data_IF_841676996352
#
_entry.id   IF_841676996352
#
_cell.length_a   1.000
_cell.length_b   1.000
_cell.length_c   1.000
_cell.angle_alpha   90.00
_cell.angle_beta   90.00
_cell.angle_gamma   90.00
#
_symmetry.space_group_name_H-M   'P 1'
#
loop_
_entity.id
_entity.type
_entity.pdbx_description
1 polymer ?
#
# COMPACT_ATOMS: atom_id res chain seq x y z
N UNK A 1 -23.31 81.04 -34.00
CA UNK A 1 -22.59 80.87 -32.93
C UNK A 1 -23.34 79.93 -32.21
N UNK A 2 -23.03 78.69 -32.20
CA UNK A 2 -23.31 77.59 -31.24
C UNK A 2 -22.32 77.21 -30.34
N UNK A 3 -22.86 77.86 -29.01
CA UNK A 3 -21.93 76.63 -27.39
C UNK A 3 -22.00 75.72 -27.51
N UNK A 4 -20.81 75.14 -27.47
CA UNK A 4 -20.97 73.74 -27.07
C UNK A 4 -20.54 73.65 -25.60
N UNK A 5 -21.21 72.64 -24.78
CA UNK A 5 -20.65 72.85 -23.17
C UNK A 5 -20.52 71.12 -22.99
N UNK A 6 -19.39 71.45 -23.00
CA UNK A 6 -18.49 69.79 -22.05
C UNK A 6 -18.91 69.76 -20.58
N UNK A 7 -19.14 68.14 -20.34
CA UNK A 7 -19.47 67.85 -19.58
C UNK A 7 -18.78 67.07 -18.78
N UNK A 8 -18.14 67.28 -17.51
CA UNK A 8 -16.92 66.82 -16.80
C UNK A 8 -17.82 65.82 -15.94
N UNK A 9 -17.25 64.17 -16.67
CA UNK A 9 -17.91 63.03 -16.18
C UNK A 9 -16.99 62.64 -15.24
N UNK A 10 -17.76 62.68 -13.51
CA UNK A 10 -16.78 62.24 -12.39
C UNK A 10 -16.61 60.61 -12.38
N UNK A 11 -15.51 60.19 -12.76
CA UNK A 11 -15.12 58.32 -12.43
C UNK A 11 -14.89 58.68 -10.71
N UNK A 12 -16.46 57.98 -10.02
CA UNK A 12 -15.80 57.49 -9.11
C UNK A 12 -15.14 55.69 -9.02
N UNK A 13 -13.99 56.34 -8.31
CA UNK A 13 -12.80 54.90 -8.38
C UNK A 13 -13.37 54.07 -6.55
N UNK A 14 -14.53 52.98 -7.32
CA UNK A 14 -13.91 52.00 -5.67
C UNK A 14 -13.49 50.87 -5.71
N UNK A 15 -12.04 51.84 -4.56
CA UNK A 15 -11.41 50.64 -4.05
C UNK A 15 -11.96 49.72 -3.40
N UNK A 16 -11.85 48.41 -3.89
CA UNK A 16 -12.19 47.21 -3.21
C UNK A 16 -11.10 47.07 -1.91
N UNK A 17 -11.37 47.15 -0.88
CA UNK A 17 -10.29 46.83 0.22
C UNK A 17 -10.56 45.30 -0.12
N UNK A 18 -9.29 44.58 -0.90
CA UNK A 18 -9.28 42.98 -0.72
C UNK A 18 -8.52 42.70 0.50
N UNK A 19 -9.43 42.37 2.20
CA UNK A 19 -8.73 41.74 2.88
C UNK A 19 -8.46 40.56 2.69
N UNK A 20 -7.17 40.78 2.98
CA UNK A 20 -6.06 39.53 3.14
C UNK A 20 -6.78 38.38 4.20
N UNK A 21 -7.25 37.55 4.06
CA UNK A 21 -7.36 36.72 5.18
C UNK A 21 -5.60 36.37 5.43
N UNK A 22 -5.55 36.75 6.75
CA UNK A 22 -4.15 36.00 6.83
C UNK A 22 -4.39 34.57 7.12
N UNK A 23 -3.65 33.62 6.42
CA UNK A 23 -3.64 32.12 6.39
C UNK A 23 -3.34 32.15 8.11
N UNK A 24 -3.64 31.50 9.26
CA UNK A 24 -3.52 31.25 10.36
C UNK A 24 -2.41 30.05 10.33
N UNK A 25 -0.97 30.41 10.77
CA UNK A 25 -0.29 29.28 10.51
C UNK A 25 -0.95 28.72 11.84
N UNK A 26 -1.12 27.03 11.42
CA UNK A 26 -1.63 25.97 12.70
C UNK A 26 -0.26 25.59 12.92
N UNK A 27 -0.19 25.61 14.74
CA UNK A 27 0.83 24.55 14.98
C UNK A 27 1.61 23.55 14.80
N UNK A 28 2.53 23.38 14.25
CA UNK A 28 3.10 22.13 13.54
C UNK A 28 3.08 20.93 14.20
N UNK A 29 3.11 21.07 15.75
CA UNK A 29 2.42 19.82 16.81
C UNK A 29 0.79 19.33 17.22
N UNK A 30 0.36 20.44 16.13
CA UNK A 30 -1.34 19.88 16.43
C UNK A 30 -1.65 19.37 15.41
N UNK A 31 -2.97 18.61 15.98
CA UNK A 31 -3.63 17.80 14.71
C UNK A 31 -3.87 18.02 13.97
N UNK A 32 -4.02 19.72 13.46
CA UNK A 32 -4.70 20.46 12.56
C UNK A 32 -3.05 20.60 11.27
N UNK A 33 -1.95 20.92 12.21
CA UNK A 33 -0.97 21.22 11.65
C UNK A 33 -0.20 19.72 11.21
N UNK A 34 -0.48 18.99 12.01
CA UNK A 34 0.17 17.63 11.73
C UNK A 34 -0.79 16.87 10.14
N UNK A 35 -1.78 16.85 10.30
CA UNK A 35 -2.14 16.61 8.98
C UNK A 35 -2.59 17.80 7.70
N UNK A 36 -1.97 18.94 7.79
CA UNK A 36 -1.90 19.66 6.92
C UNK A 36 -0.34 19.31 6.56
N UNK A 37 0.70 19.30 7.04
CA UNK A 37 2.19 18.61 6.91
C UNK A 37 1.94 17.44 5.80
N UNK A 38 1.38 16.61 6.47
CA UNK A 38 1.06 15.23 5.84
C UNK A 38 0.06 15.40 4.42
N UNK A 39 -0.69 15.98 4.43
CA UNK A 39 -1.22 16.72 3.07
C UNK A 39 0.01 17.21 2.00
N UNK A 40 1.03 18.15 2.57
CA UNK A 40 1.72 18.52 1.56
C UNK A 40 2.82 17.43 1.19
N UNK A 41 3.33 16.50 2.10
CA UNK A 41 4.16 15.44 1.60
C UNK A 41 3.43 14.52 1.08
N UNK A 42 2.24 14.48 0.65
CA UNK A 42 1.14 13.12 -0.06
C UNK A 42 1.54 13.64 -1.38
N UNK A 43 1.33 14.82 -1.90
CA UNK A 43 1.32 15.33 -3.29
C UNK A 43 0.11 14.54 -3.94
N UNK A 44 0.48 14.26 -4.92
CA UNK A 44 -0.64 13.29 -5.89
C UNK A 44 -0.49 12.00 -5.65
N UNK A 45 0.56 11.83 -5.51
CA UNK A 45 1.39 10.73 -5.46
C UNK A 45 0.59 9.65 -4.33
N UNK A 46 0.56 10.10 -3.42
CA UNK A 46 0.18 9.56 -1.96
C UNK A 46 -1.00 9.68 -1.48
N UNK A 47 -1.81 10.95 -2.22
CA UNK A 47 -3.46 11.19 -2.09
C UNK A 47 -4.11 9.81 -1.67
N UNK A 48 -4.06 9.31 -2.29
CA UNK A 48 -5.15 7.64 -1.60
C UNK A 48 -4.96 7.00 -0.53
N UNK A 49 -3.62 7.37 0.04
CA UNK A 49 -2.71 6.91 1.20
C UNK A 49 -2.85 8.42 2.17
N UNK A 50 -3.19 8.91 2.03
CA UNK A 50 -3.31 10.26 3.17
C UNK A 50 -4.61 10.51 3.29
N UNK A 51 -5.79 10.21 2.17
CA UNK A 51 -7.07 10.47 2.58
C UNK A 51 -7.35 8.94 3.46
N UNK A 52 -6.86 7.68 3.63
CA UNK A 52 -7.10 6.37 4.26
C UNK A 52 -6.57 6.99 5.94
N UNK A 53 -5.34 7.60 5.86
CA UNK A 53 -4.70 7.24 7.18
C UNK A 53 -5.10 8.54 7.78
N UNK A 54 -4.82 9.44 7.14
CA UNK A 54 -5.75 11.14 8.08
C UNK A 54 -6.72 11.60 7.79
N UNK A 55 -7.32 11.46 7.07
CA UNK A 55 -9.14 11.57 6.99
C UNK A 55 -9.54 10.73 7.37
N UNK A 56 -10.61 11.46 9.25
CA UNK A 56 -11.42 10.39 9.52
C UNK A 56 -12.53 10.34 9.54
N UNK A 57 -13.20 9.14 8.79
CA UNK A 57 -14.46 8.92 8.06
C UNK A 57 -15.26 9.75 9.53
N UNK A 58 -16.71 9.71 8.66
CA UNK A 58 -17.80 10.36 9.58
C UNK A 58 -17.96 9.11 10.12
N UNK A 59 -18.81 10.00 11.59
CA UNK A 59 -19.14 8.62 12.22
C UNK A 59 -20.29 7.64 11.32
N UNK A 60 -20.59 6.58 11.70
CA UNK A 60 -21.22 5.57 9.99
C UNK A 60 -22.72 6.07 10.53
N UNK A 61 -23.39 5.96 9.74
CA UNK A 61 -24.83 6.03 9.48
C UNK A 61 -25.22 5.11 10.53
N UNK A 62 -26.51 5.54 11.26
CA UNK A 62 -27.22 4.45 12.33
C UNK A 62 -28.12 3.72 10.89
N UNK A 63 -27.97 2.18 11.24
CA UNK A 63 -27.92 1.34 10.20
C UNK A 63 -27.16 0.86 9.22
N UNK A 64 -26.04 1.53 8.91
CA UNK A 64 -25.12 1.26 7.96
C UNK A 64 -24.28 -0.03 8.56
N UNK A 65 -23.64 -0.38 9.75
CA UNK A 65 -23.08 -1.23 10.13
C UNK A 65 -24.54 -2.60 10.41
N UNK A 66 -25.99 -2.48 10.46
CA UNK A 66 -26.26 -4.04 10.37
C UNK A 66 -26.57 -3.72 8.39
N UNK A 67 -26.42 -3.03 7.63
CA UNK A 67 -26.46 -3.38 6.25
C UNK A 67 -25.51 -3.60 5.61
N UNK A 68 -23.71 -3.82 6.48
CA UNK A 68 -22.79 -4.26 6.23
C UNK A 68 -22.93 -5.61 6.49
N UNK A 69 -23.46 -6.10 7.97
CA UNK A 69 -23.51 -7.24 7.85
C UNK A 69 -24.58 -8.24 7.55
N UNK A 70 -25.62 -7.65 6.35
CA UNK A 70 -26.63 -7.98 5.58
C UNK A 70 -25.73 -8.64 4.35
N UNK A 71 -24.89 -8.30 4.32
CA UNK A 71 -24.07 -9.07 2.82
C UNK A 71 -24.11 -10.26 2.85
N UNK A 72 -24.98 -10.86 1.45
CA UNK A 72 -25.14 -12.15 1.16
C UNK A 72 -23.82 -13.23 1.71
N UNK A 73 -23.63 -13.98 2.57
CA UNK A 73 -22.80 -14.85 3.11
C UNK A 73 -21.99 -15.84 1.80
N UNK A 74 -20.89 -15.52 1.81
CA UNK A 74 -19.92 -16.04 0.65
C UNK A 74 -19.38 -15.01 0.07
N UNK A 75 -18.16 -15.41 -1.28
CA UNK A 75 -17.47 -14.03 -1.82
C UNK A 75 -18.23 -13.23 -2.41
N UNK A 76 -17.85 -12.04 -2.62
CA UNK A 76 -17.93 -11.63 -3.78
C UNK A 76 -18.00 -11.85 -4.88
N UNK A 77 -19.27 -10.74 -5.65
CA UNK A 77 -19.24 -11.51 -7.14
C UNK A 77 -18.18 -11.35 -7.90
N UNK A 78 -17.48 -11.87 -8.70
CA UNK A 78 -15.94 -11.81 -9.42
C UNK A 78 -15.65 -11.03 -10.05
N UNK A 79 -16.81 -10.27 -10.80
CA UNK A 79 -16.81 -8.88 -11.46
C UNK A 79 -16.12 -8.06 -10.32
N UNK A 80 -16.68 -8.15 -8.95
CA UNK A 80 -16.39 -7.13 -8.00
C UNK A 80 -14.62 -6.51 -7.96
N UNK A 81 -13.94 -7.97 -8.08
CA UNK A 81 -12.36 -8.06 -7.15
C UNK A 81 -11.53 -8.32 -8.72
N UNK A 82 -12.06 -9.13 -9.26
CA UNK A 82 -11.16 -9.85 -10.42
C UNK A 82 -10.43 -8.62 -11.24
N UNK A 83 -9.36 -9.25 -11.53
CA UNK A 83 -8.13 -8.32 -12.11
C UNK A 83 -7.53 -8.92 -13.15
N UNK A 84 -6.97 -8.39 -14.65
CA UNK A 84 -6.28 -9.02 -15.20
C UNK A 84 -5.14 -8.96 -14.77
N UNK A 85 -4.47 -10.33 -14.95
CA UNK A 85 -2.85 -10.03 -14.61
C UNK A 85 -2.01 -9.33 -15.48
N UNK A 86 -1.23 -8.78 -14.99
CA UNK A 86 -0.25 -7.88 -15.95
C UNK A 86 1.04 -7.93 -15.71
N UNK A 87 2.04 -8.04 -16.64
CA UNK A 87 3.63 -7.65 -17.14
C UNK A 87 3.75 -6.40 -16.43
N UNK A 88 4.57 -6.04 -15.27
CA UNK A 88 4.65 -4.81 -15.15
C UNK A 88 6.07 -3.64 -15.40
N UNK A 89 7.12 -5.08 -15.34
CA UNK A 89 8.62 -4.96 -15.92
C UNK A 89 8.84 -6.22 -16.62
N UNK A 90 10.35 -5.99 -16.49
CA UNK A 90 11.12 -7.10 -17.17
C UNK A 90 10.57 -8.64 -16.59
N UNK A 91 10.70 -8.63 -15.54
CA UNK A 91 10.58 -9.18 -14.46
C UNK A 91 9.88 -9.68 -13.42
N UNK A 92 8.84 -8.81 -13.35
CA UNK A 92 8.10 -8.15 -12.28
C UNK A 92 6.27 -8.22 -12.91
N UNK A 93 5.54 -9.03 -12.44
CA UNK A 93 4.61 -9.35 -12.62
C UNK A 93 3.37 -8.96 -11.34
N UNK A 94 2.07 -8.44 -11.57
CA UNK A 94 1.12 -7.85 -10.99
C UNK A 94 -0.15 -9.12 -10.83
N UNK A 95 -0.37 -9.90 -9.91
CA UNK A 95 -1.22 -10.86 -9.77
C UNK A 95 -2.16 -10.64 -8.54
N UNK A 96 -2.64 -9.50 -8.38
CA UNK A 96 -3.63 -8.87 -7.53
C UNK A 96 -5.14 -9.14 -7.72
N UNK A 97 -5.67 -8.56 -7.26
CA UNK A 97 -7.14 -8.60 -7.53
C UNK A 97 -7.21 -6.75 -7.76
N UNK A 98 -8.51 -6.34 -7.98
CA UNK A 98 -8.47 -4.61 -7.86
C UNK A 98 -8.03 -3.74 -6.93
N UNK A 99 -8.64 -4.67 -5.73
CA UNK A 99 -8.31 -3.88 -4.47
C UNK A 99 -6.71 -4.68 -3.85
N UNK A 100 -6.72 -5.78 -3.71
CA UNK A 100 -5.50 -6.29 -3.02
C UNK A 100 -4.34 -6.88 -3.73
N UNK A 101 -3.31 -6.12 -3.52
CA UNK A 101 -2.11 -6.73 -3.87
C UNK A 101 -1.46 -8.05 -3.98
N UNK A 102 -0.93 -8.60 -5.27
CA UNK A 102 -0.02 -9.67 -5.19
C UNK A 102 0.85 -9.82 -6.24
N UNK A 103 1.80 -9.86 -6.52
CA UNK A 103 2.76 -9.49 -7.26
C UNK A 103 3.85 -11.07 -7.11
N UNK A 104 4.65 -11.61 -8.59
CA UNK A 104 5.17 -12.12 -8.58
C UNK A 104 6.99 -11.78 -9.40
N UNK A 105 7.86 -11.67 -8.92
CA UNK A 105 9.25 -11.90 -8.84
C UNK A 105 9.74 -13.26 -9.62
N UNK A 106 10.19 -13.22 -10.98
CA UNK A 106 10.91 -13.88 -11.47
C UNK A 106 12.12 -14.03 -11.80
N UNK A 107 13.44 -14.58 -11.32
CA UNK A 107 14.19 -14.70 -11.34
C UNK A 107 14.90 -15.54 -12.21
N UNK A 108 16.52 -16.15 -12.13
CA UNK A 108 17.13 -17.08 -12.87
C UNK A 108 17.18 -18.75 -12.71
N UNK A 109 16.53 -18.45 -11.00
CA UNK A 109 16.72 -19.64 -10.31
C UNK A 109 15.23 -20.26 -9.98
N UNK A 110 14.05 -19.33 -10.44
CA UNK A 110 12.39 -19.81 -9.64
C UNK A 110 11.59 -18.27 -9.62
N UNK A 111 10.91 -18.33 -8.81
CA UNK A 111 9.82 -17.46 -8.90
C UNK A 111 9.90 -16.97 -7.05
N UNK A 112 9.42 -15.94 -6.62
CA UNK A 112 9.08 -15.24 -5.81
C UNK A 112 7.08 -14.98 -5.74
N UNK A 113 6.61 -15.67 -4.70
CA UNK A 113 5.29 -14.84 -4.83
C UNK A 113 5.38 -14.07 -3.16
N UNK A 114 4.51 -13.02 -3.37
CA UNK A 114 4.56 -11.83 -2.21
C UNK A 114 2.94 -11.68 -2.25
N UNK A 115 2.32 -11.72 -1.28
CA UNK A 115 1.37 -12.29 -0.74
C UNK A 115 0.24 -13.42 -1.00
N UNK A 116 -0.70 -13.60 -0.47
CA UNK A 116 -1.67 -15.00 -0.79
C UNK A 116 -2.94 -14.48 -1.57
N UNK A 117 -3.63 -13.31 -0.93
CA UNK A 117 -5.02 -12.45 -1.33
C UNK A 117 -5.95 -13.46 -0.16
N UNK A 118 -7.03 -13.33 -0.83
CA UNK A 118 -8.41 -13.74 0.13
C UNK A 118 -8.17 -15.04 -0.98
N UNK A 119 -9.10 -16.34 0.18
CA UNK A 119 -9.06 -17.60 -0.15
C UNK A 119 -9.67 -17.89 -1.62
N UNK A 120 -10.88 -17.11 -1.65
CA UNK A 120 -11.73 -17.30 -3.33
C UNK A 120 -10.81 -16.70 -3.86
N UNK A 121 -9.81 -15.64 -4.03
CA UNK A 121 -9.32 -14.89 -4.97
C UNK A 121 -7.81 -15.52 -5.61
N UNK A 122 -7.17 -16.38 -4.97
CA UNK A 122 -5.93 -17.11 -4.63
C UNK A 122 -6.09 -17.88 -6.12
N UNK A 123 -6.55 -19.02 -6.45
CA UNK A 123 -6.81 -19.57 -7.34
C UNK A 123 -7.10 -19.12 -8.77
N UNK A 124 -7.90 -17.91 -8.96
CA UNK A 124 -7.98 -16.97 -9.97
C UNK A 124 -6.94 -16.44 -10.38
N UNK A 125 -6.89 -15.42 -9.11
CA UNK A 125 -5.27 -14.25 -9.37
C UNK A 125 -4.62 -15.42 -9.52
N UNK A 126 -3.81 -15.90 -8.64
CA UNK A 126 -2.69 -15.98 -8.68
C UNK A 126 -1.80 -17.07 -9.25
N UNK A 127 -2.94 -18.48 -8.95
CA UNK A 127 -2.10 -19.57 -9.79
C UNK A 127 -3.03 -20.03 -11.23
N UNK A 128 -3.82 -19.18 -11.15
CA UNK A 128 -4.61 -19.15 -13.14
C UNK A 128 -4.17 -17.67 -13.47
N UNK A 129 -3.30 -16.59 -13.00
CA UNK A 129 -3.06 -15.30 -13.40
C UNK A 129 -1.36 -15.99 -14.18
N UNK A 130 -0.68 -16.43 -12.89
CA UNK A 130 0.53 -17.26 -13.46
C UNK A 130 0.72 -17.82 -14.98
N UNK A 131 -0.70 -18.84 -14.93
CA UNK A 131 -0.33 -19.63 -15.97
C UNK A 131 -0.82 -18.92 -17.01
N UNK A 132 -2.14 -17.66 -17.32
CA UNK A 132 -1.96 -16.67 -18.50
C UNK A 132 -0.94 -15.77 -18.76
N UNK A 133 -0.20 -15.57 -17.85
CA UNK A 133 1.36 -14.74 -17.94
C UNK A 133 2.28 -15.97 -18.37
N UNK A 134 2.34 -17.02 -18.49
CA UNK A 134 3.54 -18.45 -19.15
C UNK A 134 4.21 -18.63 -18.29
N UNK A 135 4.15 -17.98 -16.78
CA UNK A 135 5.05 -18.34 -15.63
C UNK A 135 4.18 -19.69 -15.00
N UNK A 136 5.53 -20.69 -14.62
CA UNK A 136 5.10 -21.84 -14.46
C UNK A 136 5.23 -21.68 -12.86
N UNK A 137 3.66 -22.63 -12.43
CA UNK A 137 3.49 -22.87 -10.64
C UNK A 137 4.72 -23.54 -10.20
N UNK A 138 5.08 -24.54 -10.73
CA UNK A 138 6.53 -25.52 -10.23
C UNK A 138 7.56 -24.99 -9.78
N UNK A 139 7.58 -23.52 -10.28
CA UNK A 139 9.32 -22.82 -10.42
C UNK A 139 9.22 -21.98 -8.89
N UNK A 140 8.05 -21.80 -8.40
CA UNK A 140 7.45 -21.22 -7.11
C UNK A 140 8.62 -21.74 -5.91
N UNK A 141 9.30 -20.74 -5.69
CA UNK A 141 9.77 -20.93 -4.23
C UNK A 141 9.89 -20.40 -3.16
N UNK A 142 9.66 -19.09 -3.44
CA UNK A 142 8.98 -18.76 -1.96
C UNK A 142 7.29 -18.06 -2.22
N UNK A 143 6.97 -18.16 -1.25
CA UNK A 143 5.34 -17.31 -0.85
C UNK A 143 5.82 -16.38 0.47
N UNK A 144 5.92 -15.34 0.20
CA UNK A 144 6.31 -13.96 1.40
C UNK A 144 4.72 -13.27 1.69
N UNK A 145 4.37 -13.66 2.73
CA UNK A 145 3.12 -12.93 3.09
C UNK A 145 3.50 -11.97 4.23
N UNK A 146 3.16 -10.65 4.20
CA UNK A 146 3.47 -9.43 4.41
C UNK A 146 2.80 -9.38 6.11
N UNK A 147 1.16 -9.89 6.25
CA UNK A 147 0.77 -10.29 7.30
C UNK A 147 -0.22 -11.01 7.38
N UNK A 148 -0.16 -11.70 8.59
CA UNK A 148 -1.64 -12.64 8.94
C UNK A 148 -3.65 -11.99 8.82
N UNK A 149 -3.52 -11.16 7.81
CA UNK A 149 -4.40 -11.03 7.65
C UNK A 149 -5.69 -11.69 6.51
N UNK A 150 -6.88 -11.98 6.48
CA UNK A 150 -7.52 -12.89 5.43
C UNK A 150 -6.96 -12.50 3.95
N UNK A 151 -6.91 -11.19 3.72
CA UNK A 151 -7.30 -10.70 2.33
C UNK A 151 -5.71 -10.68 2.08
N UNK A 152 -4.46 -11.05 3.13
CA UNK A 152 -3.28 -11.24 2.05
C UNK A 152 -2.82 -12.85 2.64
N UNK A 153 -2.99 -13.19 3.74
CA UNK A 153 -2.86 -14.86 3.56
C UNK A 153 -4.13 -15.85 3.77
N UNK A 154 -5.37 -15.65 3.22
CA UNK A 154 -6.52 -16.54 2.95
C UNK A 154 -5.97 -17.42 1.61
N UNK A 155 -5.38 -17.50 1.03
CA UNK A 155 -4.93 -17.78 0.04
C UNK A 155 -4.02 -19.06 0.05
N UNK A 156 -3.19 -18.89 1.36
CA UNK A 156 -1.52 -19.40 1.91
C UNK A 156 -2.01 -20.97 1.93
N UNK A 157 -2.73 -21.50 2.05
CA UNK A 157 -3.20 -22.53 2.49
C UNK A 157 -3.39 -23.62 0.85
N UNK A 158 -4.41 -23.12 0.20
CA UNK A 158 -4.21 -23.22 -1.34
C UNK A 158 -2.95 -23.40 -2.12
N UNK A 159 -2.68 -22.14 -2.22
CA UNK A 159 -0.84 -21.95 -2.42
C UNK A 159 -0.02 -22.81 -1.87
N UNK A 160 0.15 -23.26 -0.85
CA UNK A 160 0.86 -24.29 0.04
C UNK A 160 0.84 -25.24 -0.90
N UNK A 161 -0.26 -26.02 -1.20
CA UNK A 161 -1.32 -27.56 -1.32
C UNK A 161 -0.93 -27.42 -3.08
N UNK A 162 -1.03 -26.23 -3.85
CA UNK A 162 -0.61 -26.17 -5.09
C UNK A 162 1.00 -26.19 -5.42
N UNK A 163 1.25 -25.52 -4.95
CA UNK A 163 2.88 -24.92 -5.48
C UNK A 163 3.72 -25.97 -4.28
N UNK A 164 3.61 -27.40 -4.28
CA UNK A 164 4.37 -27.96 -3.59
C UNK A 164 6.36 -27.78 -3.08
N UNK A 165 6.52 -27.07 -4.02
CA UNK A 165 7.94 -27.08 -3.87
C UNK A 165 8.40 -25.41 -3.31
N UNK A 166 7.48 -24.93 -3.00
CA UNK A 166 7.69 -23.27 -2.41
C UNK A 166 7.57 -23.44 -0.64
N UNK A 167 8.10 -22.38 -0.35
CA UNK A 167 8.38 -22.36 0.85
C UNK A 167 7.44 -21.26 1.39
N UNK A 168 6.39 -20.94 2.47
CA UNK A 168 5.54 -20.34 2.69
C UNK A 168 6.41 -19.55 3.95
N UNK A 169 6.37 -18.09 3.94
CA UNK A 169 7.27 -17.13 4.98
C UNK A 169 6.28 -16.31 5.52
N UNK A 170 6.05 -16.30 6.82
CA UNK A 170 6.02 -15.28 7.47
C UNK A 170 6.63 -14.51 8.70
N UNK A 171 6.58 -13.24 8.81
CA UNK A 171 7.18 -12.91 10.22
C UNK A 171 6.67 -13.53 11.63
N UNK A 172 7.04 -14.33 12.49
CA UNK A 172 7.28 -15.14 13.51
C UNK A 172 6.25 -14.38 14.45
N UNK A 173 5.39 -13.53 14.65
CA UNK A 173 4.08 -13.21 15.90
C UNK A 173 3.35 -13.64 15.14
N UNK A 174 3.21 -13.35 13.10
CA UNK A 174 1.90 -13.79 12.61
C UNK A 174 1.94 -15.51 12.55
N UNK A 175 2.94 -16.35 12.55
CA UNK A 175 2.91 -17.57 12.28
C UNK A 175 2.19 -18.27 13.73
N UNK A 176 2.64 -17.69 14.60
CA UNK A 176 2.21 -17.28 16.13
C UNK A 176 0.53 -17.49 16.11
N UNK A 177 -0.05 -16.36 15.62
CA UNK A 177 -1.68 -15.78 15.18
C UNK A 177 -2.15 -17.18 13.99
N UNK A 178 -1.41 -17.70 13.30
CA UNK A 178 -1.88 -18.50 12.23
C UNK A 178 -2.06 -19.72 12.63
N UNK A 179 -1.11 -20.08 13.47
CA UNK A 179 -1.03 -21.65 14.54
C UNK A 179 -1.54 -21.47 15.46
N UNK A 180 -2.43 -20.21 16.14
CA UNK A 180 -3.62 -20.51 17.23
C UNK A 180 -4.96 -20.25 16.45
N UNK A 181 -5.01 -19.94 15.32
CA UNK A 181 -6.55 -19.91 14.82
C UNK A 181 -7.07 -21.03 14.55
N UNK A 182 -8.09 -20.96 14.78
CA UNK A 182 -9.21 -22.27 15.28
C UNK A 182 -10.20 -21.96 13.77
N UNK A 183 -10.41 -21.07 13.00
CA UNK A 183 -10.68 -20.56 11.79
C UNK A 183 -10.41 -19.68 10.92
N UNK A 184 -9.42 -20.20 10.16
CA UNK A 184 -8.45 -19.24 9.90
C UNK A 184 -9.32 -19.75 8.34
N UNK A 185 -9.44 -18.56 7.31
CA UNK A 185 -9.83 -17.98 5.98
C UNK A 185 -9.18 -19.47 5.37
N UNK A 186 -9.75 -19.80 3.87
CA UNK A 186 -9.21 -21.15 3.30
C UNK A 186 -8.34 -22.19 3.92
N UNK A 187 -8.52 -22.35 4.88
CA UNK A 187 -7.75 -23.25 5.97
C UNK A 187 -6.49 -22.76 6.15
N UNK A 188 -6.19 -23.51 7.81
CA UNK A 188 -5.24 -23.50 8.14
C UNK A 188 -3.35 -23.91 7.44
N UNK A 189 -2.58 -23.16 7.07
CA UNK A 189 -1.65 -23.49 6.25
C UNK A 189 -0.38 -24.32 7.28
N UNK A 190 0.33 -25.07 6.89
CA UNK A 190 1.27 -25.98 7.92
C UNK A 190 2.32 -25.08 7.80
N UNK A 191 2.99 -24.78 9.25
CA UNK A 191 3.94 -23.56 9.73
C UNK A 191 5.40 -24.18 8.53
N UNK A 192 5.75 -23.24 8.48
CA UNK A 192 7.46 -23.46 7.77
C UNK A 192 8.14 -22.78 7.69
N UNK A 193 8.67 -21.61 7.26
CA UNK A 193 9.60 -20.38 7.55
C UNK A 193 9.10 -19.17 7.89
N UNK A 194 9.97 -19.08 8.85
CA UNK A 194 10.04 -17.76 10.11
C UNK A 194 11.00 -16.63 9.05
N UNK A 195 10.66 -15.39 9.12
CA UNK A 195 11.20 -14.52 8.35
C UNK A 195 11.78 -13.18 9.90
N UNK A 196 13.23 -13.00 8.82
CA UNK A 196 13.60 -12.64 10.53
C UNK A 196 14.22 -11.15 9.74
N UNK A 197 14.24 -9.81 10.53
CA UNK A 197 15.02 -8.61 9.84
C UNK A 197 16.28 -8.90 9.19
N UNK A 198 16.42 -7.97 7.91
CA UNK A 198 16.98 -8.41 7.13
C UNK A 198 17.37 -9.75 6.34
N UNK A 199 16.82 -10.67 6.92
CA UNK A 199 16.69 -11.72 5.81
C UNK A 199 16.51 -11.76 4.26
N UNK A 200 17.05 -12.56 3.55
CA UNK A 200 17.16 -12.55 2.06
C UNK A 200 16.38 -14.18 1.29
N UNK A 201 15.44 -13.83 0.51
CA UNK A 201 14.94 -14.75 -0.25
C UNK A 201 15.55 -14.66 -1.37
N UNK A 202 16.15 -15.41 -2.39
CA UNK A 202 16.73 -15.40 -3.32
C UNK A 202 16.21 -16.48 -4.60
N UNK A 203 16.13 -15.97 -5.80
CA UNK A 203 16.09 -17.49 -6.97
C UNK A 203 16.98 -16.65 -8.18
N UNK A 204 18.09 -17.13 -7.68
CA UNK A 204 19.38 -16.98 -9.50
C UNK A 204 19.60 -14.82 -8.87
N UNK A 205 19.03 -14.00 -9.96
CA UNK A 205 19.38 -13.04 -9.99
C UNK A 205 18.02 -12.29 -8.98
N UNK A 206 17.04 -12.61 -8.64
CA UNK A 206 16.53 -12.19 -7.94
C UNK A 206 15.97 -12.39 -6.27
N UNK A 207 16.23 -11.38 -5.70
CA UNK A 207 15.88 -11.26 -4.00
C UNK A 207 15.25 -10.37 -3.55
N UNK A 208 14.52 -10.75 -2.03
CA UNK A 208 13.48 -10.29 -1.56
C UNK A 208 14.09 -9.99 -0.52
N UNK A 209 14.42 -8.78 0.10
CA UNK A 209 15.39 -8.85 1.67
C UNK A 209 13.74 -8.39 2.55
N UNK A 210 13.48 -8.68 3.50
CA UNK A 210 12.67 -8.70 4.59
C UNK A 210 13.04 -7.26 5.71
N UNK A 211 12.12 -6.45 5.87
CA UNK A 211 12.76 -5.62 7.45
C UNK A 211 11.31 -5.95 7.91
N UNK A 212 11.34 -6.05 8.94
CA UNK A 212 10.50 -6.36 10.43
C UNK A 212 9.72 -5.19 11.03
N UNK A 213 8.61 -4.92 10.57
CA UNK A 213 8.16 -3.65 10.78
C UNK A 213 6.30 -3.69 11.33
N UNK A 214 6.62 -4.44 12.57
CA UNK A 214 5.40 -4.26 13.55
C UNK A 214 4.63 -3.08 13.99
N UNK A 215 3.45 -3.52 13.95
CA UNK A 215 2.35 -2.34 14.28
C UNK A 215 0.88 -2.83 13.23
N UNK A 216 0.73 -2.85 12.54
CA UNK A 216 -0.52 -3.31 11.92
C UNK A 216 -0.96 -4.50 12.55
N UNK A 217 -0.14 -5.26 12.14
CA UNK A 217 -0.05 -6.58 13.16
C UNK A 217 0.90 -6.91 14.06
N UNK A 218 1.02 -7.76 15.09
CA UNK A 218 2.53 -8.05 15.54
C UNK A 218 3.63 -8.37 14.69
N UNK A 219 3.47 -9.18 13.57
CA UNK A 219 4.27 -10.12 12.44
C UNK A 219 4.39 -9.71 11.30
N UNK A 220 4.11 -8.37 11.39
CA UNK A 220 3.79 -7.55 10.19
C UNK A 220 5.52 -7.58 9.23
N UNK A 221 5.93 -7.49 8.20
CA UNK A 221 7.04 -7.34 7.39
C UNK A 221 6.39 -6.73 5.93
N UNK A 222 7.53 -5.98 5.93
CA UNK A 222 7.86 -5.25 4.75
C UNK A 222 8.81 -5.66 3.83
N UNK A 223 8.94 -5.08 2.56
CA UNK A 223 10.24 -6.17 1.39
C UNK A 223 10.63 -4.86 0.82
N UNK A 224 11.93 -5.09 0.56
CA UNK A 224 13.11 -4.14 -0.64
C UNK A 224 13.29 -5.26 -1.46
N UNK A 225 13.35 -4.86 -3.23
CA UNK A 225 13.67 -5.84 -3.67
C UNK A 225 14.03 -4.71 -4.91
N UNK A 226 14.88 -5.28 -5.77
CA UNK A 226 15.00 -4.98 -7.39
C UNK A 226 14.40 -5.40 -8.96
N UNK A 227 13.87 -4.86 -9.63
CA UNK A 227 13.79 -5.89 -10.39
C UNK A 227 13.82 -4.97 -11.81
N UNK A 228 14.52 -5.86 -13.05
CA UNK A 228 14.34 -5.37 -14.24
C UNK A 228 13.24 -4.36 -15.21
N UNK A 229 13.18 -3.21 -15.86
CA UNK A 229 12.44 -1.89 -16.88
C UNK A 229 13.07 -1.95 -17.28
N UNK A 230 13.14 -2.47 -18.84
CA UNK A 230 13.81 -2.08 -19.96
C UNK A 230 15.35 -2.23 -19.79
N UNK A 231 15.85 -3.26 -18.85
CA UNK A 231 17.15 -3.82 -18.64
C UNK A 231 17.81 -3.08 -17.85
N UNK A 232 16.93 -1.88 -17.10
CA UNK A 232 17.66 -0.92 -15.85
C UNK A 232 16.77 -1.51 -14.12
N UNK A 233 17.78 -1.08 -13.38
CA UNK A 233 17.07 -1.81 -12.17
C UNK A 233 16.32 -0.39 -12.14
N UNK A 234 15.17 -1.41 -11.11
CA UNK A 234 14.17 -0.55 -10.71
C UNK A 234 13.62 -1.32 -8.99
N UNK A 235 14.15 -0.28 -8.51
CA UNK A 235 14.14 -0.29 -6.88
C UNK A 235 12.75 -0.09 -5.72
N UNK A 236 12.43 -1.27 -5.42
CA UNK A 236 11.06 -1.38 -4.58
C UNK A 236 11.78 -1.14 -3.31
N UNK A 237 10.64 -0.33 -2.70
CA UNK A 237 9.95 -0.84 -1.12
C UNK A 237 8.54 -1.17 -0.97
N UNK A 238 8.74 -2.20 -0.49
CA UNK A 238 7.09 -2.27 -0.41
C UNK A 238 6.40 -2.39 1.13
N UNK A 239 5.47 -1.95 1.66
CA UNK A 239 4.96 -1.80 2.74
C UNK A 239 4.36 -2.71 3.44
N UNK A 240 4.43 -3.77 4.22
CA UNK A 240 3.42 -4.73 4.24
C UNK A 240 2.23 -4.47 5.49
N UNK A 241 2.55 -3.37 5.59
CA UNK A 241 0.67 -3.18 6.54
C UNK A 241 0.84 -1.40 6.88
N UNK A 242 -0.22 -0.77 5.62
CA UNK A 242 -0.52 0.40 5.90
C UNK A 242 -1.49 0.82 6.56
N UNK A 243 -2.40 0.57 6.79
CA UNK A 243 -3.65 0.66 7.86
C UNK A 243 -3.48 1.12 8.96
N UNK A 244 -4.14 2.02 9.82
CA UNK A 244 -4.08 1.93 10.88
C UNK A 244 -5.61 2.21 11.76
N UNK A 245 -5.94 1.63 12.62
CA UNK A 245 -6.53 2.05 13.61
C UNK A 245 -6.89 3.59 13.72
N UNK A 246 -8.22 4.14 13.80
CA UNK A 246 -8.40 5.49 14.67
C UNK A 246 -9.05 6.24 15.92
N UNK A 247 -8.72 4.06 16.64
CA UNK A 247 -8.84 4.13 17.77
C UNK A 247 -7.99 3.37 18.79
N UNK A 248 -7.00 3.40 18.34
CA UNK A 248 -5.34 2.56 18.56
C UNK A 248 -5.42 3.25 19.94
N UNK A 249 -4.44 2.82 20.66
CA UNK A 249 -3.60 2.78 22.06
C UNK A 249 -2.24 3.95 21.84
N UNK A 250 -2.05 4.31 22.40
CA UNK A 250 -0.67 5.09 22.23
C UNK A 250 0.11 4.27 22.32
N UNK A 251 0.54 3.39 22.99
CA UNK A 251 1.49 2.15 22.24
C UNK A 251 1.72 1.61 21.21
N UNK A 252 0.61 1.64 20.53
CA UNK A 252 0.29 1.09 19.61
C UNK A 252 0.55 1.70 18.35
N UNK A 253 0.53 2.97 18.30
CA UNK A 253 1.15 4.16 17.63
C UNK A 253 2.65 4.38 17.36
N UNK A 254 2.87 4.48 18.54
CA UNK A 254 4.38 4.23 19.10
C UNK A 254 5.36 3.40 18.27
N UNK A 255 4.75 2.21 18.43
CA UNK A 255 5.32 1.10 17.47
C UNK A 255 5.21 1.09 16.35
N UNK A 256 3.87 1.47 15.46
CA UNK A 256 3.79 1.77 13.87
C UNK A 256 4.48 2.60 13.54
N UNK A 257 4.99 4.19 14.17
CA UNK A 257 5.19 5.18 14.04
C UNK A 257 7.28 4.87 14.26
N UNK A 258 7.91 3.59 15.09
CA UNK A 258 8.97 3.41 15.13
C UNK A 258 9.30 2.51 13.43
N UNK A 259 8.27 1.28 13.48
CA UNK A 259 8.37 0.79 12.07
C UNK A 259 8.18 1.57 10.97
N UNK A 260 7.35 2.77 10.67
CA UNK A 260 7.85 3.29 9.49
C UNK A 260 8.98 4.19 9.77
N UNK A 261 9.18 4.67 10.48
CA UNK A 261 11.11 5.38 10.76
C UNK A 261 11.36 4.32 9.92
N UNK A 262 12.08 3.02 10.76
CA UNK A 262 13.14 1.97 10.15
C UNK A 262 12.70 1.77 8.83
N UNK A 263 11.43 1.91 7.92
CA UNK A 263 11.31 1.20 6.65
C UNK A 263 12.03 2.87 5.66
N UNK A 264 11.62 3.46 6.30
CA UNK A 264 11.97 5.09 5.54
C UNK A 264 13.60 5.09 5.43
N UNK A 265 14.13 4.56 6.39
CA UNK A 265 15.55 4.61 6.68
C UNK A 265 16.18 3.26 5.84
N UNK A 266 15.56 2.09 5.85
CA UNK A 266 15.79 0.96 4.64
C UNK A 266 15.47 1.27 3.60
N UNK A 267 14.26 1.48 3.27
CA UNK A 267 13.91 2.59 1.68
C UNK A 267 15.42 3.11 1.67
N UNK A 268 15.56 4.48 2.01
CA UNK A 268 16.48 5.24 2.08
C UNK A 268 17.60 4.73 1.72
N UNK A 269 18.31 3.81 2.37
CA UNK A 269 19.32 3.26 1.93
C UNK A 269 19.34 2.31 0.82
N UNK A 270 18.05 1.68 0.76
CA UNK A 270 18.57 1.17 -0.67
C UNK A 270 18.46 1.60 -1.86
N UNK A 271 17.80 2.71 -1.89
CA UNK A 271 18.09 3.57 -2.77
C UNK A 271 16.76 3.32 -3.57
N UNK A 272 15.36 3.19 -3.23
CA UNK A 272 14.41 3.29 -3.55
C UNK A 272 13.44 4.07 -4.53
N UNK A 273 13.34 3.89 -5.79
CA UNK A 273 12.55 4.78 -6.66
C UNK A 273 11.14 4.60 -6.42
N UNK A 274 10.66 3.10 -6.51
CA UNK A 274 9.11 2.97 -6.30
C UNK A 274 8.88 3.00 -4.91
N UNK A 275 7.68 2.54 -4.59
CA UNK A 275 6.80 2.25 -3.49
C UNK A 275 5.79 1.56 -3.94
N UNK A 276 5.63 0.59 -3.32
CA UNK A 276 3.92 -0.49 -2.89
C UNK A 276 3.51 -0.79 -1.77
N UNK A 277 2.08 -0.57 -1.66
CA UNK A 277 1.55 -0.90 -0.75
C UNK A 277 0.83 -2.26 -0.99
N UNK A 278 -0.11 -3.31 0.06
CA UNK A 278 -0.39 -4.27 -0.27
C UNK A 278 -2.02 -3.74 -0.67
N UNK A 279 -2.08 -2.69 -0.96
CA UNK A 279 -3.29 -2.50 -1.35
C UNK A 279 -3.34 -1.26 -2.13
N UNK A 280 -4.42 -1.60 -3.39
CA UNK A 280 -4.46 -0.59 -4.50
C UNK A 280 -4.76 0.75 -3.97
N UNK A 281 -5.73 0.67 -2.97
CA UNK A 281 -5.97 2.03 -2.39
C UNK A 281 -5.45 3.05 -2.13
N UNK A 282 -4.02 2.48 -1.37
CA UNK A 282 -3.00 3.11 -0.94
C UNK A 282 -2.13 3.96 -1.95
N UNK A 283 -1.74 3.14 -2.92
CA UNK A 283 -0.74 2.76 -4.01
C UNK A 283 -1.44 3.26 -5.52
N UNK A 284 -2.24 3.35 -5.99
CA UNK A 284 -3.05 2.81 -7.29
C UNK A 284 -2.53 2.06 -7.90
N UNK A 285 -1.75 1.24 -6.85
CA UNK A 285 -1.20 -0.54 -7.89
C UNK A 285 -2.17 -1.04 -9.21
N UNK A 286 -3.29 -1.74 -8.88
CA UNK A 286 -4.33 -1.98 -10.18
C UNK A 286 -3.91 -1.20 -11.11
N UNK A 287 -4.02 -0.10 -11.24
CA UNK A 287 -4.46 1.09 -12.31
C UNK A 287 -2.77 0.76 -12.88
N UNK A 288 -1.45 1.29 -11.93
CA UNK A 288 -0.05 1.20 -12.54
C UNK A 288 0.59 -0.06 -13.41
N UNK A 289 -0.46 -1.06 -12.72
CA UNK A 289 0.25 -2.10 -13.14
C UNK A 289 -0.38 -2.35 -14.95
N UNK A 290 -1.39 -1.84 -14.71
CA UNK A 290 -2.57 -1.80 -16.20
C UNK A 290 -1.82 -1.21 -17.28
N UNK A 291 -1.49 0.44 -16.41
CA UNK A 291 -0.64 1.13 -17.58
C UNK A 291 0.92 0.77 -17.67
N UNK A 292 1.66 0.28 -16.72
CA UNK A 292 2.85 -0.58 -17.31
C UNK A 292 2.57 -1.82 -17.92
N UNK A 293 1.63 -2.61 -18.19
CA UNK A 293 1.30 -3.37 -19.26
C UNK A 293 1.32 -3.18 -20.74
N UNK A 294 0.80 -1.49 -20.49
CA UNK A 294 0.01 -1.39 -22.24
C UNK A 294 1.31 -0.25 -22.30
N UNK A 295 2.23 0.59 -21.96
CA UNK A 295 2.90 1.06 -22.16
C UNK A 295 4.07 1.07 -23.37
N UNK A 296 4.46 2.19 -24.18
CA UNK A 296 5.23 1.92 -25.88
C UNK A 296 6.70 1.72 -24.95
N UNK A 297 7.85 1.25 -25.64
CA UNK A 297 8.83 1.08 -25.44
C UNK A 297 9.18 2.25 -25.40
N UNK A 298 10.06 2.71 -24.22
CA UNK A 298 10.81 3.61 -23.63
C UNK A 298 9.84 4.78 -22.45
N UNK A 299 8.69 4.63 -22.49
CA UNK A 299 7.55 5.05 -21.56
C UNK A 299 8.12 4.75 -20.12
N UNK A 300 8.26 5.74 -19.47
CA UNK A 300 8.41 5.82 -18.01
C UNK A 300 7.40 4.59 -17.52
N UNK A 301 7.96 3.84 -16.30
CA UNK A 301 7.51 2.83 -15.50
C UNK A 301 6.60 3.78 -14.12
N UNK A 302 5.01 3.72 -14.54
CA UNK A 302 3.84 4.40 -13.28
C UNK A 302 4.38 4.34 -12.16
N UNK A 303 5.51 2.72 -11.67
CA UNK A 303 5.92 2.85 -10.41
C UNK A 303 7.15 3.87 -10.18
N UNK A 304 7.97 4.00 -10.85
CA UNK A 304 8.85 4.84 -10.59
C UNK A 304 8.59 6.04 -10.11
N UNK A 305 8.65 6.65 -8.84
CA UNK A 305 7.89 7.77 -8.86
C UNK A 305 9.37 8.54 -8.29
N UNK A 306 10.41 8.16 -7.81
CA UNK A 306 11.91 8.84 -7.62
C UNK A 306 12.21 9.01 -6.39
N UNK A 307 12.76 8.98 -5.71
CA UNK A 307 13.35 8.66 -4.25
C UNK A 307 12.38 9.75 -3.27
N UNK A 308 12.84 10.83 -3.98
CA UNK A 308 11.89 12.27 -3.73
C UNK A 308 10.48 11.73 -2.97
N UNK A 309 9.90 11.02 -3.66
CA UNK A 309 8.47 11.17 -3.72
C UNK A 309 8.43 9.57 -2.70
N UNK A 310 8.80 8.37 -2.61
CA UNK A 310 9.48 8.01 -1.49
C UNK A 310 9.65 7.94 -0.03
N UNK A 311 10.39 9.01 -0.09
CA UNK A 311 10.46 10.08 1.45
C UNK A 311 9.47 10.43 1.55
N UNK A 312 8.77 11.44 0.90
CA UNK A 312 7.46 11.77 1.28
C UNK A 312 6.30 11.05 1.84
N UNK A 313 6.48 9.51 1.12
CA UNK A 313 5.47 8.87 1.80
C UNK A 313 5.49 8.24 2.80
N UNK A 314 6.35 8.40 3.68
CA UNK A 314 6.69 8.08 4.85
C UNK A 314 6.98 9.48 5.84
N UNK A 315 7.08 10.45 5.18
CA UNK A 315 6.68 11.41 6.06
C UNK A 315 5.22 11.81 6.45
N UNK A 316 4.61 11.10 5.29
CA UNK A 316 3.13 11.76 5.23
C UNK A 316 2.18 10.50 6.15
N UNK A 317 2.89 8.89 6.58
CA UNK A 317 2.56 8.11 7.46
C UNK A 317 2.86 8.37 8.79
N UNK A 318 3.90 9.16 8.67
CA UNK A 318 4.42 9.25 10.27
C UNK A 318 3.51 10.63 10.86
N UNK A 319 3.02 11.60 9.93
CA UNK A 319 2.54 12.97 10.44
C UNK A 319 0.85 12.16 10.86
N UNK A 320 0.37 11.77 9.67
CA UNK A 320 -0.69 11.28 10.09
C UNK A 320 -0.96 10.23 11.31
N UNK A 321 -0.05 9.54 11.27
CA UNK A 321 0.32 8.54 12.78
C UNK A 321 0.16 9.06 13.95
N UNK A 322 0.95 10.22 13.89
CA UNK A 322 1.06 11.16 14.91
C UNK A 322 -0.41 12.16 15.51
N UNK A 323 -0.77 12.32 14.52
CA UNK A 323 -2.14 13.12 14.27
C UNK A 323 -3.04 12.07 14.80
N UNK A 324 -3.39 10.52 14.48
CA UNK A 324 -4.17 9.86 15.61
C UNK A 324 -3.77 9.31 16.50
N UNK A 325 -2.54 9.42 16.80
CA UNK A 325 -2.22 9.23 18.33
C UNK A 325 -2.73 10.35 19.28
N UNK A 326 -2.00 11.78 18.87
CA UNK A 326 -2.93 12.83 19.07
C UNK A 326 -4.25 12.72 20.10
N UNK A 327 -5.03 12.57 18.85
CA UNK A 327 -7.15 12.19 18.57
C UNK A 327 -7.18 11.30 20.00
N UNK A 328 -6.30 10.22 19.69
CA UNK A 328 -6.93 8.88 20.77
C UNK A 328 -6.44 9.73 22.03
N UNK A 329 -5.26 10.29 22.67
CA UNK A 329 -4.72 11.10 24.00
C UNK A 329 -6.08 11.90 24.06
N UNK A 330 -6.50 12.59 23.51
CA UNK A 330 -7.57 13.36 23.17
C UNK A 330 -9.08 13.44 24.24
N UNK A 331 -9.15 11.57 23.65
CA UNK A 331 -10.48 11.50 24.19
C UNK A 331 -10.63 11.67 25.88
N UNK A 332 -11.51 11.76 26.54
CA UNK A 332 -12.15 11.45 27.69
C UNK A 332 -12.29 10.41 28.13
#
# INVERSE_FOLDING_TARGET
MKSHAIGLGFVLAVAAAIGGASAQTLPATSVDGLVSAAKEAAGLEWSGTFLRLCVVPPPATPGAAAAANAAPPGPPAKERWYAEPAKVADNFYFLGTRVHNAWAIVGSEGIIILEALFDYAAPDEIAGGMQKLGLDNNKVKYIIISHAHADHDGGARFLQDSMQSARLVYGGPDWDAVDKSTNHAGGKPKHDTVAADGMKFSVGDASVQIVTTPGHTPGTISFLFEVKDNGKPLRIAYVGGTAIPFNGTAAYYDGYIASVKKMAKAAGDFGATALISNHTEFDNAYYKAHTAANRKRGDANPFEVGRAAVGRYFTMVDECTTAAKLRAGSKP
#
